data_IF_561318568947
#
_entry.id   IF_561318568947
#
_cell.length_a   1.000
_cell.length_b   1.000
_cell.length_c   1.000
_cell.angle_alpha   90.00
_cell.angle_beta   90.00
_cell.angle_gamma   90.00
#
_symmetry.space_group_name_H-M   'P 1'
#
loop_
_entity.id
_entity.type
_entity.pdbx_description
1 polymer ?
#
# COMPACT_ATOMS: atom_id res chain seq x y z
N UNK A 1 2.93 -1.79 -13.72
CA UNK A 1 1.99 -1.96 -13.80
C UNK A 1 2.05 -3.25 -13.59
N UNK A 2 2.19 -3.75 -12.71
CA UNK A 2 1.91 -5.53 -11.95
C UNK A 2 1.10 -6.07 -12.83
N UNK A 3 1.77 -7.29 -13.11
CA UNK A 3 0.69 -8.25 -13.20
C UNK A 3 -0.87 -8.77 -12.82
N UNK A 4 -0.70 -8.06 -11.48
CA UNK A 4 -1.95 -8.21 -10.86
C UNK A 4 -2.88 -7.02 -11.02
N UNK A 5 -2.47 -5.97 -11.24
CA UNK A 5 -2.78 -4.59 -11.40
C UNK A 5 -3.47 -4.83 -12.50
N UNK A 6 -2.58 -5.03 -13.80
CA UNK A 6 -3.39 -5.74 -15.01
C UNK A 6 -4.47 -6.51 -15.25
N UNK A 7 -4.43 -7.56 -14.49
CA UNK A 7 -5.67 -8.35 -14.69
C UNK A 7 -6.82 -7.38 -13.51
N UNK A 8 -6.40 -7.30 -12.60
CA UNK A 8 -7.87 -6.32 -11.97
C UNK A 8 -8.71 -5.48 -13.27
N UNK A 9 -7.75 -4.38 -13.85
CA UNK A 9 -8.37 -3.72 -15.11
C UNK A 9 -9.14 -4.44 -15.91
N UNK A 10 -8.55 -5.36 -16.81
CA UNK A 10 -9.38 -6.72 -17.38
C UNK A 10 -10.51 -7.25 -16.70
N UNK A 11 -10.28 -7.30 -15.75
CA UNK A 11 -11.64 -7.83 -14.34
C UNK A 11 -12.44 -6.74 -14.32
N UNK A 12 -12.09 -5.50 -14.10
CA UNK A 12 -13.07 -4.36 -13.90
C UNK A 12 -13.88 -4.77 -15.44
N UNK A 13 -13.56 -4.27 -16.32
CA UNK A 13 -14.04 -4.05 -17.62
C UNK A 13 -14.88 -5.50 -17.99
N UNK A 14 -14.64 -6.69 -17.65
CA UNK A 14 -15.59 -7.78 -17.85
C UNK A 14 -16.69 -7.76 -16.83
N UNK A 15 -16.50 -7.62 -15.78
CA UNK A 15 -17.60 -6.93 -14.60
C UNK A 15 -18.87 -6.30 -15.59
N UNK A 16 -18.21 -4.93 -15.79
CA UNK A 16 -18.92 -4.19 -16.18
C UNK A 16 -19.62 -4.47 -17.33
N UNK A 17 -19.49 -5.17 -18.18
CA UNK A 17 -19.73 -5.59 -19.64
C UNK A 17 -21.37 -6.48 -18.60
N UNK A 18 -20.66 -7.53 -18.09
CA UNK A 18 -21.49 -8.54 -17.55
C UNK A 18 -23.06 -8.22 -16.95
N UNK A 19 -22.54 -6.63 -16.19
CA UNK A 19 -23.67 -6.09 -15.62
C UNK A 19 -25.03 -5.23 -16.48
N UNK A 20 -23.99 -4.92 -17.86
CA UNK A 20 -24.78 -4.41 -18.84
C UNK A 20 -25.68 -5.11 -19.38
N UNK A 21 -24.94 -6.46 -20.23
CA UNK A 21 -25.81 -7.32 -20.80
C UNK A 21 -26.61 -8.51 -20.11
N UNK A 22 -26.32 -8.48 -19.01
CA UNK A 22 -27.01 -9.44 -18.64
C UNK A 22 -28.05 -8.51 -17.56
N UNK A 23 -29.60 -9.29 -18.64
CA UNK A 23 -30.77 -8.49 -18.29
C UNK A 23 -31.56 -9.27 -17.18
N UNK A 24 -31.04 -10.59 -15.80
CA UNK A 24 -31.54 -11.13 -14.95
C UNK A 24 -31.96 -9.89 -14.09
N UNK A 25 -33.10 -10.08 -13.66
CA UNK A 25 -33.34 -9.28 -12.56
C UNK A 25 -32.89 -9.54 -11.30
N UNK A 26 -32.08 -10.79 -10.87
CA UNK A 26 -31.55 -11.51 -9.72
C UNK A 26 -29.90 -11.15 -10.14
N UNK A 27 -29.27 -10.66 -11.57
CA UNK A 27 -28.04 -10.71 -11.85
C UNK A 27 -27.21 -10.61 -10.38
N UNK A 28 -26.00 -10.95 -10.09
CA UNK A 28 -25.32 -11.28 -8.71
C UNK A 28 -24.47 -10.27 -9.03
N UNK A 29 -23.46 -9.39 -10.10
CA UNK A 29 -22.88 -8.38 -10.20
C UNK A 29 -23.49 -7.42 -10.49
N UNK A 30 -24.10 -6.44 -9.36
CA UNK A 30 -24.91 -4.87 -9.22
C UNK A 30 -23.79 -4.09 -9.43
N UNK A 31 -24.40 -2.87 -9.39
CA UNK A 31 -23.96 -1.23 -9.84
C UNK A 31 -23.05 -1.22 -8.61
N UNK A 32 -23.13 -1.43 -7.33
CA UNK A 32 -22.74 -0.99 -5.94
C UNK A 32 -21.37 -1.43 -6.06
N UNK A 33 -21.45 -3.29 -6.62
CA UNK A 33 -20.39 -3.82 -6.08
C UNK A 33 -18.84 -3.56 -7.47
N UNK A 34 -19.82 -3.18 -8.41
CA UNK A 34 -18.72 -2.50 -9.84
C UNK A 34 -18.23 -1.08 -9.10
N UNK A 35 -18.83 -0.21 -8.31
CA UNK A 35 -18.38 0.62 -8.27
C UNK A 35 -17.52 0.51 -6.70
N UNK A 36 -17.83 -0.25 -6.20
CA UNK A 36 -16.71 -0.72 -5.04
C UNK A 36 -15.30 -1.19 -5.50
N UNK A 37 -15.42 -2.14 -6.30
CA UNK A 37 -14.50 -3.06 -7.16
C UNK A 37 -13.63 -1.35 -7.56
N UNK A 38 -14.18 -0.77 -8.22
CA UNK A 38 -13.44 0.19 -9.48
C UNK A 38 -12.37 1.07 -8.46
N UNK A 39 -13.51 1.42 -7.34
CA UNK A 39 -12.64 2.60 -6.24
C UNK A 39 -11.72 1.88 -5.45
N UNK A 40 -11.50 0.83 -5.60
CA UNK A 40 -10.47 -0.37 -5.06
C UNK A 40 -9.74 0.23 -6.04
N UNK A 41 -9.95 -0.25 -7.06
CA UNK A 41 -8.92 -0.89 -8.17
C UNK A 41 -7.96 0.85 -8.41
N UNK A 42 -8.83 2.01 -8.57
CA UNK A 42 -8.34 3.19 -8.70
C UNK A 42 -7.16 3.89 -7.50
N UNK A 43 -7.37 3.33 -6.36
CA UNK A 43 -6.22 3.54 -5.34
C UNK A 43 -5.64 2.34 -5.34
N UNK A 44 -5.81 1.09 -5.77
CA UNK A 44 -4.22 0.22 -5.91
C UNK A 44 -3.61 0.46 -7.30
N UNK A 45 -3.68 1.61 -8.70
CA UNK A 45 -3.51 2.08 -9.42
C UNK A 45 -2.37 3.19 -8.77
N UNK A 46 -3.11 3.82 -8.24
CA UNK A 46 -2.62 5.48 -7.47
C UNK A 46 -1.40 5.16 -6.53
N UNK A 47 -1.28 4.09 -6.11
CA UNK A 47 -0.12 3.58 -5.50
C UNK A 47 0.49 2.49 -6.00
N UNK A 48 0.30 2.02 -7.08
CA UNK A 48 1.44 1.66 -8.66
C UNK A 48 2.81 2.50 -8.95
N UNK A 49 1.78 3.83 -9.20
CA UNK A 49 2.05 4.47 -9.81
C UNK A 49 2.90 5.81 -8.62
N UNK A 50 3.02 4.94 -7.29
CA UNK A 50 3.68 6.68 -6.48
C UNK A 50 5.20 6.53 -6.91
N UNK A 51 5.65 7.84 -7.10
CA UNK A 51 7.15 8.25 -7.39
C UNK A 51 7.52 8.56 -5.88
N UNK A 52 8.08 7.67 -5.25
CA UNK A 52 9.25 8.03 -4.04
C UNK A 52 10.04 8.62 -4.35
N UNK A 53 10.12 9.77 -3.16
CA UNK A 53 11.11 10.28 -3.19
C UNK A 53 12.17 9.84 -2.35
N UNK A 54 13.59 10.16 -2.38
CA UNK A 54 14.82 9.63 -1.78
C UNK A 54 14.73 9.26 -0.31
N UNK A 55 14.02 10.22 0.82
CA UNK A 55 13.73 9.97 2.03
C UNK A 55 12.74 9.09 2.24
N UNK A 56 11.65 8.91 1.44
CA UNK A 56 11.00 7.52 1.94
C UNK A 56 11.22 6.47 1.37
N UNK A 57 11.89 6.13 0.38
CA UNK A 57 12.51 5.52 0.10
C UNK A 57 13.80 4.36 1.25
N UNK A 58 14.77 5.49 1.67
CA UNK A 58 15.42 4.96 2.98
C UNK A 58 14.18 4.83 3.80
N UNK A 59 13.67 5.22 4.01
CA UNK A 59 12.80 4.76 5.40
C UNK A 59 11.34 3.39 4.86
N UNK A 60 11.18 3.21 3.76
CA UNK A 60 11.34 2.18 3.19
C UNK A 60 12.11 1.12 2.87
N UNK A 61 13.09 1.11 2.80
CA UNK A 61 14.02 -0.06 3.05
C UNK A 61 14.20 -0.58 4.59
N UNK A 62 14.39 0.31 5.62
CA UNK A 62 14.66 0.05 6.72
C UNK A 62 13.13 -0.17 7.08
N UNK A 63 12.01 -0.39 6.81
CA UNK A 63 10.69 -0.50 7.61
C UNK A 63 10.81 -2.33 6.90
N UNK A 64 11.07 -2.48 5.61
CA UNK A 64 11.15 -3.86 5.00
C UNK A 64 12.17 -4.91 5.37
N UNK A 65 12.97 -4.34 5.79
CA UNK A 65 14.26 -5.10 7.08
C UNK A 65 13.54 -5.33 8.56
N UNK A 66 13.34 -3.99 9.23
CA UNK A 66 12.62 -3.98 10.19
C UNK A 66 11.39 -5.31 10.38
N UNK A 67 10.27 -5.35 9.52
CA UNK A 67 9.51 -6.17 9.14
C UNK A 67 10.20 -7.71 9.08
N UNK A 68 11.06 -7.75 8.32
CA UNK A 68 11.26 -9.14 8.18
C UNK A 68 12.28 -9.77 9.51
N UNK A 69 12.95 -8.81 9.98
CA UNK A 69 13.68 -9.24 11.04
C UNK A 69 12.75 -9.72 12.26
N UNK A 70 11.65 -9.12 12.57
CA UNK A 70 10.83 -8.66 14.28
C UNK A 70 9.33 -9.51 13.40
N UNK A 71 8.89 -9.95 12.31
CA UNK A 71 7.68 -10.10 11.83
C UNK A 71 6.90 -9.68 13.08
N UNK A 72 6.85 -8.36 13.55
CA UNK A 72 6.30 -7.53 14.89
C UNK A 72 5.40 -6.47 14.12
N UNK A 73 4.39 -6.04 13.81
CA UNK A 73 3.65 -4.62 13.42
C UNK A 73 3.45 -3.82 14.61
N UNK A 74 3.11 -4.56 15.84
CA UNK A 74 3.09 -3.33 16.98
C UNK A 74 4.19 -3.02 17.10
N UNK A 75 5.80 -3.36 17.60
CA UNK A 75 7.00 -2.99 17.56
C UNK A 75 7.21 -2.12 16.19
N UNK A 76 7.14 -2.50 15.18
CA UNK A 76 7.24 -1.27 13.58
C UNK A 76 6.54 -0.18 14.05
N UNK A 77 5.56 -0.12 14.12
CA UNK A 77 4.55 1.14 14.79
C UNK A 77 5.14 1.47 16.02
N UNK A 78 5.60 1.26 17.12
CA UNK A 78 6.27 1.89 18.16
C UNK A 78 7.63 2.27 17.59
N UNK A 79 8.56 2.10 16.86
CA UNK A 79 9.56 2.17 16.53
C UNK A 79 9.63 3.09 15.76
N UNK A 80 8.90 3.05 14.38
CA UNK A 80 8.20 4.11 13.85
C UNK A 80 8.03 5.30 14.57
N UNK A 81 7.06 5.35 16.17
CA UNK A 81 6.62 6.53 16.66
C UNK A 81 7.83 7.11 17.34
N UNK A 82 8.74 6.19 17.96
CA UNK A 82 9.76 6.93 18.43
C UNK A 82 11.37 7.68 17.86
N UNK A 83 11.22 7.03 16.11
CA UNK A 83 12.43 7.73 15.41
C UNK A 83 12.22 9.07 15.52
N UNK A 84 11.24 10.21 15.87
CA UNK A 84 11.27 11.42 15.60
C UNK A 84 11.91 12.21 16.99
N UNK A 85 11.23 11.33 17.93
CA UNK A 85 11.49 11.64 20.06
C UNK A 85 12.67 12.11 19.85
N UNK A 86 13.70 10.53 19.26
CA UNK A 86 14.80 10.17 19.81
C UNK A 86 16.20 10.93 19.11
N UNK A 87 15.72 11.36 17.72
CA UNK A 87 16.94 11.38 16.36
C UNK A 87 17.18 10.19 15.78
N UNK A 88 16.73 8.85 16.02
CA UNK A 88 16.76 7.62 15.88
C UNK A 88 18.04 7.17 16.97
N UNK A 89 18.20 5.59 17.14
CA UNK A 89 19.61 5.42 17.78
C UNK A 89 20.53 5.65 16.54
N UNK A 90 22.01 5.54 17.11
CA UNK A 90 23.06 5.87 16.31
C UNK A 90 22.65 4.72 14.76
N UNK A 91 22.34 3.95 15.03
CA UNK A 91 22.25 2.90 13.20
C UNK A 91 20.93 3.42 12.89
N UNK A 92 19.77 4.34 12.91
CA UNK A 92 19.01 4.53 12.46
C UNK A 92 18.72 5.88 12.15
N UNK A 93 19.59 6.90 12.50
CA UNK A 93 19.68 8.07 12.75
C UNK A 93 19.74 8.76 11.51
N UNK A 94 19.97 8.21 10.02
CA UNK A 94 19.21 8.83 8.61
C UNK A 94 18.33 8.55 8.01
N UNK A 95 17.28 7.40 9.00
CA UNK A 95 15.66 6.66 8.74
C UNK A 95 15.56 8.20 9.71
N UNK A 96 15.64 8.14 10.77
CA UNK A 96 14.82 9.26 11.33
C UNK A 96 14.67 11.06 10.51
N UNK A 97 16.07 11.32 10.56
CA UNK A 97 16.00 12.36 9.61
C UNK A 97 15.64 12.34 8.18
N UNK A 98 15.19 11.21 7.52
CA UNK A 98 14.89 10.88 6.56
C UNK A 98 12.97 11.06 6.56
N UNK A 99 12.82 10.73 7.74
CA UNK A 99 11.26 10.27 8.14
C UNK A 99 10.53 11.64 9.04
N UNK A 100 11.55 12.43 9.45
CA UNK A 100 11.10 13.61 9.89
C UNK A 100 10.74 14.91 8.43
N UNK A 101 12.06 14.84 7.71
CA UNK A 101 11.22 15.49 6.44
C UNK A 101 10.17 15.30 5.32
N UNK A 102 9.47 14.10 5.90
CA UNK A 102 8.59 14.11 5.10
C UNK A 102 7.20 14.69 5.74
N UNK A 103 6.74 15.15 4.57
CA UNK A 103 5.17 16.07 5.17
C UNK A 103 4.27 14.70 5.39
N UNK A 104 2.78 15.14 5.50
CA UNK A 104 2.18 13.92 6.12
C UNK A 104 1.42 13.67 5.06
N UNK A 105 1.62 13.94 3.69
CA UNK A 105 1.09 13.26 2.47
C UNK A 105 1.85 12.44 2.10
N UNK A 106 3.53 12.34 1.91
CA UNK A 106 4.19 11.91 1.91
C UNK A 106 4.58 10.65 2.96
N UNK A 107 4.30 10.86 4.26
CA UNK A 107 4.05 9.80 5.01
C UNK A 107 3.37 8.82 5.04
N UNK A 108 1.91 9.48 5.02
CA UNK A 108 0.62 8.48 4.50
C UNK A 108 0.74 7.11 3.24
N UNK A 109 1.59 8.33 1.94
CA UNK A 109 2.14 7.40 1.19
C UNK A 109 3.06 6.01 1.51
N UNK A 110 4.11 6.23 2.23
CA UNK A 110 4.75 5.34 2.10
C UNK A 110 3.95 4.53 3.23
N UNK A 111 3.19 4.61 4.44
CA UNK A 111 2.49 3.82 5.17
C UNK A 111 1.62 2.68 4.67
N UNK A 112 1.06 3.23 3.16
CA UNK A 112 0.20 2.66 2.02
C UNK A 112 0.76 1.54 1.62
N UNK A 113 2.69 1.88 1.19
CA UNK A 113 3.22 0.87 0.63
C UNK A 113 3.43 -0.20 1.27
N UNK A 114 4.20 0.47 2.59
CA UNK A 114 4.45 -0.56 3.81
C UNK A 114 3.41 -1.82 4.20
N UNK A 115 2.35 -1.27 4.20
CA UNK A 115 1.34 -2.08 4.88
C UNK A 115 0.64 -3.18 3.24
N UNK A 116 1.22 -2.94 2.30
CA UNK A 116 0.37 -3.54 0.90
C UNK A 116 1.66 -4.69 0.94
N UNK A 117 3.12 -3.87 0.89
CA UNK A 117 4.39 -4.89 0.89
C UNK A 117 4.19 -6.00 2.17
N UNK A 118 3.75 -5.30 3.48
CA UNK A 118 3.56 -6.55 4.57
C UNK A 118 2.23 -7.46 4.33
N UNK A 119 1.34 -6.93 3.67
CA UNK A 119 0.25 -8.37 3.46
C UNK A 119 0.86 -9.20 2.67
N UNK A 120 1.36 -8.74 1.61
CA UNK A 120 2.13 -9.92 0.27
C UNK A 120 2.88 -10.78 0.92
N UNK A 121 3.76 -10.19 2.09
CA UNK A 121 4.92 -11.50 2.97
C UNK A 121 3.94 -12.41 3.29
N UNK A 122 2.66 -11.90 4.20
CA UNK A 122 2.37 -13.44 5.39
C UNK A 122 1.32 -13.94 3.91
N UNK A 123 0.61 -13.83 2.85
CA UNK A 123 0.31 -14.68 1.54
C UNK A 123 1.04 -15.28 0.81
N UNK A 124 2.57 -15.20 0.85
CA UNK A 124 3.48 -16.30 0.60
C UNK A 124 4.02 -17.13 1.70
N UNK A 125 3.30 -17.04 2.76
CA UNK A 125 3.91 -18.31 3.73
C UNK A 125 2.50 -19.51 3.97
#
# INVERSE_FOLDING_TARGET
MSKALKWLEAEADRLEKEYIENDDPNKTVNHSFIEGFNYALVNLQAIEELELNDNQKIVLEWAKEYLTETKNIAWFIEELAFLPTTGGKLRYREVAHSYESLNNKEKLDLLNIITLWAVEQEEAE
#
